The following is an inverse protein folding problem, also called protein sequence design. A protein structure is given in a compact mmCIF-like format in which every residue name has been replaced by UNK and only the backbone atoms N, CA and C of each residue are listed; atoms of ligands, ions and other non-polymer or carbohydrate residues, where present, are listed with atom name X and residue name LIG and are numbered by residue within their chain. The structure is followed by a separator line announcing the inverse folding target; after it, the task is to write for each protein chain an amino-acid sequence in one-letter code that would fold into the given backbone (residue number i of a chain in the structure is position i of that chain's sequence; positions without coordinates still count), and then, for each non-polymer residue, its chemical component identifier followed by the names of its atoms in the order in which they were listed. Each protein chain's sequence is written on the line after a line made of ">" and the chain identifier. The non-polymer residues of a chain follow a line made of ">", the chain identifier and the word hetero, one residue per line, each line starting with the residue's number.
data_IF_532103541017
#
_entry.id   IF_532103541017
#
_cell.length_a   1.000
_cell.length_b   1.000
_cell.length_c   1.000
_cell.angle_alpha   90.00
_cell.angle_beta   90.00
_cell.angle_gamma   90.00
#
_symmetry.space_group_name_H-M   'P 1'
#
loop_
_entity.id
_entity.type
_entity.pdbx_description
1 polymer ?
#
# COMPACT_ATOMS: atom_id res chain seq x y z
N UNK A 1 -14.18 -3.28 -12.45
CA UNK A 1 -13.48 -3.54 -11.45
C UNK A 1 -11.88 -3.54 -11.15
N UNK A 2 -11.35 -2.37 -10.81
CA UNK A 2 -9.85 -1.90 -10.89
C UNK A 2 -9.47 -2.29 -9.98
N UNK A 3 -8.20 -2.80 -10.21
CA UNK A 3 -7.62 -3.69 -8.94
C UNK A 3 -6.19 -2.71 -8.87
N UNK A 4 -6.26 -2.63 -7.78
CA UNK A 4 -4.78 -2.35 -7.14
C UNK A 4 -4.04 -3.15 -6.41
N UNK A 5 -2.83 -3.56 -5.74
CA UNK A 5 -1.90 -4.20 -5.33
C UNK A 5 -1.13 -3.85 -4.63
N UNK A 6 -1.04 -4.52 -3.50
CA UNK A 6 0.16 -3.71 -2.19
C UNK A 6 1.12 -5.25 -1.72
N UNK A 7 2.18 -5.03 -1.91
CA UNK A 7 3.53 -5.96 -1.80
C UNK A 7 3.87 -5.55 -0.03
N UNK A 8 5.09 -6.51 0.07
CA UNK A 8 6.07 -6.19 1.26
C UNK A 8 7.31 -6.18 0.08
N UNK A 9 8.25 -5.37 0.77
CA UNK A 9 9.73 -5.56 0.03
C UNK A 9 10.42 -5.61 0.95
N UNK A 10 11.61 -7.08 0.70
CA UNK A 10 12.30 -7.48 1.52
C UNK A 10 14.06 -6.44 1.64
N UNK A 11 14.05 -5.89 0.84
CA UNK A 11 15.11 -5.06 0.45
C UNK A 11 14.60 -3.94 0.00
N UNK A 12 15.02 -2.65 1.03
CA UNK A 12 15.31 -1.30 0.19
C UNK A 12 16.57 -0.52 -0.11
N UNK A 13 16.44 -0.28 -1.49
CA UNK A 13 17.69 0.62 -2.23
C UNK A 13 17.19 2.06 -2.25
N UNK A 14 17.72 2.96 -2.02
CA UNK A 14 17.18 4.20 -1.93
C UNK A 14 17.75 4.61 -2.66
N UNK A 15 18.50 4.57 -3.68
CA UNK A 15 18.89 5.10 -4.80
C UNK A 15 17.94 4.60 -6.28
N UNK A 16 17.10 3.39 -5.77
CA UNK A 16 16.53 2.66 -6.76
C UNK A 16 15.10 3.39 -7.35
N UNK A 17 14.94 3.46 -8.81
CA UNK A 17 13.47 4.11 -9.37
C UNK A 17 12.90 2.30 -9.36
N UNK A 18 11.73 2.38 -8.72
CA UNK A 18 10.48 1.42 -8.76
C UNK A 18 9.36 1.31 -9.61
N UNK A 19 9.76 2.42 -10.96
CA UNK A 19 8.75 2.86 -11.91
C UNK A 19 8.00 1.67 -12.56
N UNK A 20 8.90 0.22 -12.59
CA UNK A 20 8.63 -0.76 -13.31
C UNK A 20 7.78 -1.33 -12.33
N UNK A 21 5.93 -1.88 -13.08
CA UNK A 21 5.27 -2.81 -12.45
C UNK A 21 5.82 -4.42 -12.71
N UNK A 22 6.08 -4.85 -11.11
CA UNK A 22 6.76 -6.02 -10.95
C UNK A 22 5.74 -6.89 -10.00
N UNK A 23 4.62 -6.80 -9.81
CA UNK A 23 3.78 -7.31 -8.44
C UNK A 23 4.51 -8.81 -7.95
N UNK A 24 4.61 -9.64 -8.69
CA UNK A 24 5.08 -10.68 -8.23
C UNK A 24 5.97 -11.34 -7.93
N UNK A 25 7.09 -9.87 -7.53
CA UNK A 25 8.36 -9.95 -6.68
C UNK A 25 8.30 -9.34 -4.94
N UNK A 26 6.85 -8.65 -5.09
CA UNK A 26 6.33 -8.38 -3.35
C UNK A 26 5.70 -9.15 -3.09
N UNK A 27 4.93 -10.16 -3.59
CA UNK A 27 3.89 -10.99 -2.53
C UNK A 27 2.70 -10.18 -2.82
N UNK A 28 2.39 -9.53 -3.81
CA UNK A 28 1.49 -8.63 -3.69
C UNK A 28 -0.01 -9.25 -3.46
N UNK A 29 -1.02 -8.78 -2.68
CA UNK A 29 -2.17 -8.63 -2.70
C UNK A 29 -3.33 -7.45 -3.31
N UNK A 30 -4.53 -8.12 -3.97
CA UNK A 30 -4.86 -7.04 -4.91
C UNK A 30 -6.42 -6.90 -3.78
N UNK A 31 -6.88 -5.51 -4.08
CA UNK A 31 -7.97 -4.56 -3.65
C UNK A 31 -8.54 -4.29 -4.76
N UNK A 32 -10.18 -3.67 -4.63
CA UNK A 32 -10.52 -3.01 -5.66
C UNK A 32 -10.65 -1.77 -5.69
N UNK A 33 -10.11 -0.88 -6.33
CA UNK A 33 -9.49 0.60 -6.26
C UNK A 33 -10.92 1.16 -5.81
N UNK A 34 -11.50 0.94 -7.09
CA UNK A 34 -13.30 1.89 -7.35
C UNK A 34 -13.54 1.80 -6.16
N UNK A 35 -13.86 0.55 -5.24
CA UNK A 35 -14.66 0.52 -4.33
C UNK A 35 -14.08 0.77 -3.14
N UNK A 36 -12.61 0.93 -2.80
CA UNK A 36 -12.33 1.22 -1.24
C UNK A 36 -11.47 2.77 -1.27
N UNK A 37 -10.80 3.05 -2.56
CA UNK A 37 -9.55 4.18 -2.70
C UNK A 37 -10.29 5.79 -2.25
N UNK A 38 -11.49 5.76 -2.83
CA UNK A 38 -11.89 7.12 -2.78
C UNK A 38 -12.40 7.21 -1.02
N UNK A 39 -13.29 6.21 -0.90
CA UNK A 39 -14.32 6.53 0.51
C UNK A 39 -12.59 6.64 1.72
N UNK A 40 -11.64 5.96 1.43
CA UNK A 40 -10.57 6.17 2.25
C UNK A 40 -9.84 7.73 2.16
N UNK A 41 -9.65 8.22 1.03
CA UNK A 41 -8.75 9.21 0.56
C UNK A 41 -8.40 10.28 1.28
N UNK A 42 -9.49 10.69 1.88
CA UNK A 42 -9.63 11.93 3.26
C UNK A 42 -8.24 11.39 3.90
N UNK A 43 -8.20 10.18 5.16
CA UNK A 43 -7.67 9.46 5.42
C UNK A 43 -6.15 9.58 4.82
N UNK A 44 -6.03 8.72 3.57
CA UNK A 44 -4.71 8.44 3.03
C UNK A 44 -3.83 9.71 2.70
N UNK A 45 -4.31 10.86 2.38
CA UNK A 45 -3.20 12.05 2.17
C UNK A 45 -2.90 12.57 3.41
N UNK A 46 -2.84 12.00 4.72
CA UNK A 46 -2.40 12.15 6.44
C UNK A 46 -1.13 11.15 6.01
N UNK A 47 -1.09 10.22 5.30
CA UNK A 47 0.39 9.32 5.58
C UNK A 47 1.13 9.56 4.49
N UNK A 48 2.30 9.74 4.76
CA UNK A 48 3.38 9.69 4.70
C UNK A 48 4.15 9.03 3.57
N UNK A 49 4.07 9.18 2.14
CA UNK A 49 4.89 7.82 1.44
C UNK A 49 5.80 8.29 0.25
N UNK A 50 6.70 7.82 -0.88
CA UNK A 50 7.47 8.09 -1.52
C UNK A 50 6.75 7.29 -2.99
N UNK A 51 6.97 8.44 -3.72
CA UNK A 51 6.73 8.10 -5.62
C UNK A 51 7.76 7.56 -6.03
N UNK A 52 7.54 6.38 -6.70
CA UNK A 52 8.72 5.88 -7.12
C UNK A 52 10.21 5.71 -6.69
N UNK A 53 10.32 6.55 -5.93
CA UNK A 53 12.01 6.19 -5.40
C UNK A 53 11.58 6.78 -3.83
N UNK A 54 12.79 6.87 -2.69
CA UNK A 54 13.03 7.29 -1.54
C UNK A 54 13.13 8.70 -2.00
N UNK A 55 13.93 9.04 -3.17
CA UNK A 55 13.82 10.48 -2.76
C UNK A 55 13.03 11.56 -3.43
N UNK A 56 11.80 10.81 -3.63
CA UNK A 56 10.28 11.60 -3.95
C UNK A 56 9.71 11.37 -2.81
N UNK A 57 9.49 12.10 -1.76
CA UNK A 57 8.23 12.24 -0.99
C UNK A 57 7.32 12.91 -1.26
N UNK A 58 6.10 12.29 -0.74
CA UNK A 58 4.73 12.35 -1.23
C UNK A 58 3.94 11.98 0.64
N UNK A 59 2.59 12.16 0.07
CA UNK A 59 1.20 11.67 0.90
C UNK A 59 0.13 10.72 -0.15
N UNK A 60 -0.37 10.19 0.70
CA UNK A 60 -1.05 9.12 0.02
C UNK A 60 -0.42 7.93 -0.77
N UNK A 61 -1.69 7.66 -2.09
CA UNK A 61 -1.28 6.69 -2.85
C UNK A 61 -1.45 7.66 -4.12
N UNK A 62 0.10 7.14 -5.05
CA UNK A 62 0.05 7.36 -6.62
C UNK A 62 -0.92 5.90 -7.18
N UNK A 63 -2.16 6.55 -7.20
CA UNK A 63 -3.45 5.90 -8.30
C UNK A 63 -3.06 5.62 -9.76
N UNK A 64 -1.60 6.11 -10.20
CA UNK A 64 -1.56 5.66 -11.63
C UNK A 64 0.17 5.22 -11.65
N UNK A 65 1.02 5.14 -10.34
CA UNK A 65 1.57 4.94 -10.27
C UNK A 65 2.30 3.63 -9.27
N UNK A 66 3.63 4.32 -8.60
CA UNK A 66 3.89 3.28 -7.77
C UNK A 66 4.42 4.18 -6.46
N UNK A 67 3.78 3.87 -5.09
CA UNK A 67 3.80 4.03 -3.61
C UNK A 67 4.97 3.54 -2.89
N UNK A 68 5.92 3.72 -2.10
CA UNK A 68 6.33 3.24 -1.27
C UNK A 68 5.80 3.49 -0.17
N UNK A 69 5.72 2.86 1.03
CA UNK A 69 4.65 2.98 1.95
C UNK A 69 6.08 2.47 3.31
N UNK A 70 6.78 3.53 3.84
CA UNK A 70 7.10 3.15 4.71
C UNK A 70 6.69 3.08 6.10
N UNK A 71 7.79 2.09 7.08
CA UNK A 71 7.60 1.60 8.12
C UNK A 71 6.57 2.28 9.36
N UNK A 72 6.95 2.97 9.18
CA UNK A 72 6.18 4.15 10.15
C UNK A 72 5.20 4.68 9.62
N UNK A 73 4.97 4.75 8.16
CA UNK A 73 2.96 4.74 8.18
C UNK A 73 2.46 3.81 8.28
N UNK A 74 2.73 2.56 8.15
CA UNK A 74 1.98 1.21 8.05
C UNK A 74 0.80 1.31 8.91
N UNK A 75 1.09 1.53 10.29
CA UNK A 75 -0.08 1.46 11.55
C UNK A 75 -0.83 2.28 10.86
N UNK A 76 -1.00 3.44 10.69
CA UNK A 76 -2.14 4.63 10.09
C UNK A 76 -2.81 3.76 8.78
N UNK A 77 -2.01 3.16 7.84
CA UNK A 77 -2.70 2.72 6.45
C UNK A 77 -3.64 1.23 7.15
N UNK A 78 -2.66 0.63 7.96
CA UNK A 78 -3.89 -0.95 8.97
C UNK A 78 -5.11 -0.18 9.17
N UNK A 79 -4.83 1.00 10.45
CA UNK A 79 -6.16 1.83 10.74
C UNK A 79 -7.17 1.88 9.81
N UNK A 80 -6.59 2.83 8.36
CA UNK A 80 -7.91 2.26 7.44
C UNK A 80 -8.47 1.66 7.14
N UNK A 81 -7.74 0.37 6.96
CA UNK A 81 -8.51 -0.89 6.36
C UNK A 81 -9.17 -1.84 7.42
N UNK A 82 -8.72 -1.64 8.75
CA UNK A 82 -9.17 -2.48 9.91
C UNK A 82 -10.72 -1.69 10.13
N UNK A 83 -11.24 -0.02 10.06
CA UNK A 83 -12.08 0.61 10.37
C UNK A 83 -12.85 0.49 9.66
N UNK A 84 -12.65 -0.24 8.20
CA UNK A 84 -13.80 -0.38 6.80
C UNK A 84 -14.74 -1.35 7.35
N UNK A 85 -15.81 -1.34 7.72
CA UNK A 85 -16.84 -2.26 7.70
C UNK A 85 -16.85 -2.99 6.51
N UNK A 86 -16.45 -2.81 5.40
CA UNK A 86 -16.26 -3.69 4.69
C UNK A 86 -15.88 -5.34 4.52
N UNK A 87 -14.71 -5.08 5.54
CA UNK A 87 -13.50 -5.66 5.49
C UNK A 87 -14.26 -7.12 6.57
N UNK A 88 -15.51 -7.18 7.00
CA UNK A 88 -15.85 -8.68 7.64
C UNK A 88 -17.31 -9.26 5.87
N UNK A 89 -16.84 -9.20 5.14
CA UNK A 89 -17.10 -9.55 4.04
C UNK A 89 -16.21 -9.69 3.15
N UNK A 90 -15.50 -9.27 2.84
CA UNK A 90 -14.29 -9.25 1.47
C UNK A 90 -13.04 -9.65 2.39
N UNK A 91 -12.84 -10.80 1.71
CA UNK A 91 -11.67 -11.65 2.14
C UNK A 91 -10.62 -11.02 1.57
N UNK A 92 -10.43 -10.13 0.46
CA UNK A 92 -9.06 -9.52 -0.02
C UNK A 92 -8.66 -8.30 0.45
N UNK A 93 -9.76 -7.14 1.75
CA UNK A 93 -9.65 -6.28 2.61
C UNK A 93 -8.61 -7.31 4.03
N UNK A 94 -9.07 -8.39 3.77
CA UNK A 94 -8.61 -8.99 5.21
C UNK A 94 -7.02 -9.57 5.14
N UNK A 95 -7.31 -10.32 3.89
CA UNK A 95 -5.63 -10.42 2.94
C UNK A 95 -4.68 -9.04 2.91
N UNK A 96 -5.36 -7.62 2.83
CA UNK A 96 -4.57 -6.43 2.66
C UNK A 96 -4.06 -6.40 4.39
N UNK A 97 -4.94 -6.48 4.86
CA UNK A 97 -5.14 -6.43 6.52
C UNK A 97 -3.91 -6.88 7.17
N UNK A 98 -3.66 -8.38 6.82
CA UNK A 98 -2.71 -9.22 7.49
C UNK A 98 -1.14 -9.10 6.65
N UNK A 99 -1.53 -8.57 5.36
CA UNK A 99 0.04 -8.18 4.85
C UNK A 99 0.48 -6.91 5.48
N UNK A 100 -0.54 -5.99 5.69
CA UNK A 100 -0.08 -4.87 6.11
C UNK A 100 0.76 -4.99 7.94
N UNK A 101 0.07 -5.71 8.87
CA UNK A 101 0.39 -6.55 10.01
C UNK A 101 1.32 -7.07 9.46
N UNK A 102 1.94 -8.13 8.97
CA UNK A 102 3.37 -8.61 8.63
C UNK A 102 4.25 -7.60 8.29
N UNK A 103 4.10 -6.62 7.42
CA UNK A 103 5.25 -5.70 7.28
C UNK A 103 5.23 -4.36 8.22
N UNK A 104 4.01 -4.67 9.61
CA UNK A 104 4.66 -3.86 10.97
C UNK A 104 5.32 -4.61 11.33
N UNK A 105 5.17 -5.85 11.79
CA UNK A 105 5.61 -7.03 12.74
C UNK A 105 7.52 -7.15 12.08
N UNK A 106 7.67 -7.03 11.12
CA UNK A 106 9.19 -7.38 10.21
C UNK A 106 9.68 -5.89 9.90
N UNK A 107 9.15 -4.93 10.40
CA UNK A 107 9.46 -3.25 10.23
C UNK A 107 9.99 -3.02 8.47
N UNK A 108 9.22 -4.00 7.36
CA UNK A 108 9.43 -3.62 6.11
C UNK A 108 8.79 -2.34 5.59
N UNK A 109 9.33 -1.96 4.04
CA UNK A 109 8.42 -0.94 3.57
C UNK A 109 7.46 -1.83 2.65
N UNK A 110 6.37 -1.41 2.20
CA UNK A 110 5.61 -2.03 1.67
C UNK A 110 5.29 -1.01 0.08
N UNK A 111 5.28 -1.76 -1.06
CA UNK A 111 4.82 -1.12 -1.85
C UNK A 111 3.35 -1.27 -2.42
N UNK A 112 3.18 -0.47 -3.42
CA UNK A 112 1.85 -0.27 -3.89
C UNK A 112 2.14 0.05 -5.41
N UNK A 113 1.18 -0.33 -6.23
CA UNK A 113 0.78 -0.40 -7.68
C UNK A 113 -0.77 0.01 -7.52
N UNK A 114 -0.60 1.28 -8.46
CA UNK A 114 -1.70 2.13 -9.15
C UNK A 114 -2.25 1.65 -10.36
N UNK A 115 -2.96 1.96 -10.93
CA UNK A 115 -3.76 1.09 -12.29
C UNK A 115 -3.48 2.13 -13.38
#
# INVERSE_FOLDING_TARGET
>A
MIKTEFGIMDTIDPEKNYVKYEPQKYGCVAIDDDKYINDWWPRLLLIRTYTQSLSRPSFALDRYGVTLIPPESLPALQDIVISDKRINHDHNLIALADKISQAIDEQKYMIHFGV
#
